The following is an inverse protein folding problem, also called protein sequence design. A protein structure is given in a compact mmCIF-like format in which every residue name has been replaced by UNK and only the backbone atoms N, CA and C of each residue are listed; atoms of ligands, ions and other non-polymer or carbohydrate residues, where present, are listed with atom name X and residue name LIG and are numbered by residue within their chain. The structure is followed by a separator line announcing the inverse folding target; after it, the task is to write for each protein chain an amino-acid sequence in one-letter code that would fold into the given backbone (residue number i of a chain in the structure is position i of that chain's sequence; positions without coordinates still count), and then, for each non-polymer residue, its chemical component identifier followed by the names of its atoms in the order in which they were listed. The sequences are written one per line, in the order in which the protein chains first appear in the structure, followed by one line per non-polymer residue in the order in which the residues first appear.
data_IF_704438950273
#
_entry.id   IF_704438950273
#
_cell.length_a   1.000
_cell.length_b   1.000
_cell.length_c   1.000
_cell.angle_alpha   90.00
_cell.angle_beta   90.00
_cell.angle_gamma   90.00
#
_symmetry.space_group_name_H-M   'P 1'
#
loop_
_entity.id
_entity.type
_entity.pdbx_description
1 polymer ?
#
# COMPACT_ATOMS: atom_id res chain seq x y z
N UNK A 1 20.55 -28.34 20.35
CA UNK A 1 20.76 -27.27 20.05
C UNK A 1 21.15 -26.25 18.64
N UNK A 2 20.61 -25.13 18.67
CA UNK A 2 20.41 -24.81 17.22
C UNK A 2 21.03 -24.72 16.71
N UNK A 3 21.72 -25.19 15.05
CA UNK A 3 22.94 -25.38 14.51
C UNK A 3 22.48 -24.00 13.66
N UNK A 4 24.09 -22.93 14.52
CA UNK A 4 24.67 -21.77 14.22
C UNK A 4 25.42 -21.31 12.89
N UNK A 5 25.82 -22.43 12.02
CA UNK A 5 26.79 -22.55 10.90
C UNK A 5 25.97 -23.04 10.27
N UNK A 6 27.08 -22.41 8.85
CA UNK A 6 25.91 -22.85 6.69
C UNK A 6 24.97 -21.61 6.75
N UNK A 7 24.43 -22.36 6.00
CA UNK A 7 23.11 -21.54 5.61
C UNK A 7 21.68 -21.76 6.45
N UNK A 8 21.75 -22.27 7.25
CA UNK A 8 21.26 -22.51 8.71
C UNK A 8 21.61 -21.26 9.83
N UNK A 9 22.48 -20.50 9.62
CA UNK A 9 22.70 -19.58 10.65
C UNK A 9 21.57 -18.43 10.28
N UNK A 10 21.35 -17.83 11.55
CA UNK A 10 20.53 -16.91 11.40
C UNK A 10 21.71 -15.94 11.90
N UNK A 11 21.70 -14.30 10.51
CA UNK A 11 22.51 -13.03 10.62
C UNK A 11 21.79 -12.27 11.14
N UNK A 12 21.65 -11.83 12.52
CA UNK A 12 20.63 -10.44 13.20
C UNK A 12 21.74 -9.21 13.25
N UNK A 13 21.54 -8.49 12.07
CA UNK A 13 21.66 -6.73 12.30
C UNK A 13 20.82 -6.25 13.17
N UNK A 14 21.20 -5.67 14.59
CA UNK A 14 20.03 -4.67 15.46
C UNK A 14 19.35 -3.41 14.73
N UNK A 15 19.32 -3.15 13.05
CA UNK A 15 19.01 -2.11 12.40
C UNK A 15 17.83 -2.72 11.15
N UNK A 16 17.67 -3.82 11.83
CA UNK A 16 16.43 -4.10 10.30
C UNK A 16 15.13 -3.77 11.23
N UNK A 17 14.54 -3.10 10.77
CA UNK A 17 12.61 -3.02 10.84
C UNK A 17 12.32 -1.68 11.25
N UNK A 18 13.44 -0.27 11.75
CA UNK A 18 12.73 1.09 11.95
C UNK A 18 12.33 0.78 10.52
N UNK A 19 12.90 1.47 9.62
CA UNK A 19 12.13 1.48 8.09
C UNK A 19 10.92 1.32 7.79
N UNK A 20 10.71 -0.21 7.98
CA UNK A 20 9.61 -0.81 7.53
C UNK A 20 8.63 -0.22 8.42
N UNK A 21 8.56 -0.15 9.96
CA UNK A 21 7.57 0.20 10.97
C UNK A 21 7.72 1.82 10.55
N UNK A 22 8.60 2.71 10.43
CA UNK A 22 8.12 3.81 10.17
C UNK A 22 7.44 4.02 8.52
N UNK A 23 7.10 3.57 7.66
CA UNK A 23 6.86 3.54 6.57
C UNK A 23 5.15 3.02 7.00
N UNK A 24 5.25 1.56 7.72
CA UNK A 24 3.66 1.34 8.18
C UNK A 24 3.00 2.27 8.64
N UNK A 25 3.48 3.04 9.57
CA UNK A 25 2.83 3.92 10.34
C UNK A 25 2.39 4.97 9.90
N UNK A 26 3.31 5.67 8.50
CA UNK A 26 3.54 6.89 7.91
C UNK A 26 2.73 7.21 6.86
N UNK A 27 2.47 5.68 6.35
CA UNK A 27 1.62 5.43 5.35
C UNK A 27 0.36 5.42 5.71
N UNK A 28 0.11 4.98 7.09
CA UNK A 28 -1.42 4.10 7.85
C UNK A 28 -1.93 5.82 8.03
N UNK A 29 -1.28 6.56 8.28
CA UNK A 29 -1.72 8.23 9.16
C UNK A 29 -2.17 8.89 7.68
N UNK A 30 -1.50 9.12 6.64
CA UNK A 30 -1.81 9.26 5.13
C UNK A 30 -3.27 8.82 4.94
N UNK A 31 -3.10 7.54 5.01
CA UNK A 31 -4.85 6.76 4.27
C UNK A 31 -6.06 7.26 5.37
N UNK A 32 -5.68 7.30 6.37
CA UNK A 32 -6.72 7.50 7.11
C UNK A 32 -7.08 9.19 7.16
N UNK A 33 -6.22 10.06 6.61
CA UNK A 33 -6.49 11.74 6.40
C UNK A 33 -7.25 11.45 5.04
N UNK A 34 -6.90 11.24 4.47
CA UNK A 34 -7.49 11.00 2.49
C UNK A 34 -8.68 9.99 3.06
N UNK A 35 -9.11 9.45 3.93
CA UNK A 35 -10.38 8.61 3.97
C UNK A 35 -11.40 9.69 4.45
N UNK A 36 -10.82 10.39 5.81
CA UNK A 36 -11.78 11.76 6.46
C UNK A 36 -12.20 12.48 5.19
N UNK A 37 -10.81 13.17 4.56
CA UNK A 37 -11.33 14.39 3.41
C UNK A 37 -12.37 13.27 2.80
N UNK A 38 -11.67 12.46 1.98
CA UNK A 38 -12.89 11.84 1.00
C UNK A 38 -13.92 11.39 1.30
N UNK A 39 -14.18 11.49 2.34
CA UNK A 39 -15.66 10.96 3.19
C UNK A 39 -16.40 12.38 3.32
N UNK A 40 -15.78 13.53 3.66
CA UNK A 40 -16.03 14.90 4.24
C UNK A 40 -16.41 15.72 2.70
N UNK A 41 -15.46 14.95 1.39
CA UNK A 41 -15.90 15.61 0.16
C UNK A 41 -17.33 15.00 -0.61
N UNK A 42 -17.64 13.56 0.20
CA UNK A 42 -18.90 12.90 -0.75
C UNK A 42 -19.98 13.22 0.16
N UNK A 43 -19.76 14.15 1.41
CA UNK A 43 -20.90 14.38 2.18
C UNK A 43 -21.39 15.38 1.93
N UNK A 44 -20.98 16.03 1.23
CA UNK A 44 -20.96 17.82 0.84
C UNK A 44 -21.45 17.90 -0.40
N UNK A 45 -21.70 16.96 -1.25
CA UNK A 45 -22.15 16.61 -2.37
C UNK A 45 -24.42 17.04 -2.10
N UNK A 46 -24.35 18.15 -3.50
CA UNK A 46 -25.68 18.17 -2.86
C UNK A 46 -26.96 17.46 -3.87
N UNK A 47 -27.77 17.00 -3.74
CA UNK A 47 -28.37 16.14 -4.80
C UNK A 47 -27.93 14.46 -4.66
N UNK A 48 -28.40 13.88 -5.88
CA UNK A 48 -28.12 12.71 -6.28
C UNK A 48 -26.60 12.34 -6.46
N UNK A 49 -26.07 11.29 -5.70
CA UNK A 49 -24.27 11.13 -6.71
C UNK A 49 -24.43 10.52 -7.78
N UNK A 50 -24.14 11.32 -8.43
CA UNK A 50 -24.29 10.69 -9.89
C UNK A 50 -22.82 10.70 -10.16
N UNK A 51 -22.55 10.64 -11.89
CA UNK A 51 -20.91 10.36 -12.39
C UNK A 51 -20.19 12.06 -12.09
N UNK A 52 -21.38 13.28 -12.53
CA UNK A 52 -20.57 14.31 -12.36
C UNK A 52 -20.48 14.40 -10.98
N UNK A 53 -21.31 13.84 -9.87
CA UNK A 53 -20.72 14.91 -8.55
C UNK A 53 -19.34 13.60 -8.18
N UNK A 54 -19.45 12.23 -8.73
CA UNK A 54 -18.36 11.22 -8.35
C UNK A 54 -17.40 12.34 -8.80
N UNK A 55 -16.93 12.36 -10.61
CA UNK A 55 -15.83 13.09 -11.35
C UNK A 55 -15.75 13.98 -10.40
N UNK A 56 -16.60 15.56 -9.92
CA UNK A 56 -16.13 16.73 -9.48
C UNK A 56 -15.61 16.33 -8.37
N UNK A 57 -15.77 15.21 -7.44
CA UNK A 57 -14.94 14.87 -5.60
C UNK A 57 -13.24 15.29 -6.17
N UNK A 58 -12.97 14.36 -7.33
CA UNK A 58 -11.62 14.41 -7.95
C UNK A 58 -10.69 15.03 -8.80
N UNK A 59 -11.71 15.83 -9.80
CA UNK A 59 -11.12 16.50 -10.73
C UNK A 59 -10.42 17.65 -10.20
N UNK A 60 -10.54 18.23 -8.77
CA UNK A 60 -9.62 19.07 -8.82
C UNK A 60 -8.00 18.42 -8.67
N UNK A 61 -6.69 19.34 -9.05
CA UNK A 61 -5.95 18.77 -9.20
C UNK A 61 -5.26 18.49 -7.51
N UNK A 62 -5.26 19.25 -6.23
CA UNK A 62 -5.20 18.53 -5.37
C UNK A 62 -5.17 17.45 -4.90
N UNK A 63 -6.67 17.07 -5.15
CA UNK A 63 -7.45 16.22 -5.03
C UNK A 63 -6.63 14.64 -5.85
N UNK A 64 -6.49 15.20 -7.19
CA UNK A 64 -5.82 14.35 -7.64
C UNK A 64 -4.06 13.93 -7.06
N UNK A 65 -3.34 15.10 -6.83
CA UNK A 65 -2.05 14.93 -5.79
C UNK A 65 -2.48 13.97 -5.24
N UNK A 66 -3.65 14.26 -4.25
CA UNK A 66 -3.82 13.24 -2.80
C UNK A 66 -3.96 12.26 -2.87
N UNK A 67 -4.84 11.64 -3.97
CA UNK A 67 -5.10 10.31 -4.22
C UNK A 67 -4.05 9.45 -5.69
N UNK A 68 -2.73 10.59 -5.72
CA UNK A 68 -1.82 9.58 -5.99
C UNK A 68 -0.57 9.15 -4.85
N UNK A 69 -1.05 10.26 -3.77
CA UNK A 69 -0.05 9.88 -2.23
C UNK A 69 -0.54 9.23 -1.73
N UNK A 70 -1.92 8.81 -2.02
CA UNK A 70 -2.17 7.69 -1.01
C UNK A 70 -2.52 6.60 -2.00
N UNK A 71 -2.18 6.28 -3.23
CA UNK A 71 -1.81 5.10 -4.09
C UNK A 71 -0.49 4.57 -3.49
N UNK A 72 0.28 5.80 -3.54
CA UNK A 72 1.86 5.51 -3.23
C UNK A 72 2.00 4.52 -2.03
N UNK A 73 1.01 5.40 -0.83
CA UNK A 73 0.91 4.91 0.48
C UNK A 73 0.59 3.52 0.53
N UNK A 74 -0.73 3.12 0.00
CA UNK A 74 -1.27 2.04 0.00
C UNK A 74 -0.27 0.84 -0.72
N UNK A 75 0.07 1.07 -1.68
CA UNK A 75 1.24 0.26 -2.20
C UNK A 75 2.25 -0.31 -1.39
N UNK A 76 2.89 0.87 -0.37
CA UNK A 76 3.61 0.31 0.60
C UNK A 76 3.66 -0.04 1.44
N UNK A 77 2.85 0.44 2.10
CA UNK A 77 1.70 -0.07 3.44
C UNK A 77 1.29 -1.77 3.04
N UNK A 78 0.66 -1.97 1.90
CA UNK A 78 0.37 -3.45 1.49
C UNK A 78 1.56 -4.21 1.13
N UNK A 79 2.68 -3.68 0.49
CA UNK A 79 3.61 -4.33 0.65
C UNK A 79 4.83 -5.04 1.99
N UNK A 80 4.71 -4.09 2.32
CA UNK A 80 5.15 -4.18 4.23
C UNK A 80 4.64 -5.38 4.80
N UNK A 81 3.49 -5.04 4.68
CA UNK A 81 2.38 -5.67 5.63
C UNK A 81 2.04 -7.23 4.98
N UNK A 82 1.99 -7.64 3.51
CA UNK A 82 1.50 -9.13 3.05
C UNK A 82 2.97 -9.56 3.01
N UNK A 83 4.08 -9.18 2.83
CA UNK A 83 5.54 -9.68 2.85
C UNK A 83 6.17 -10.26 4.31
N UNK A 84 5.57 -9.30 5.61
CA UNK A 84 5.50 -10.11 6.97
C UNK A 84 4.79 -11.08 7.02
N UNK A 85 3.41 -10.93 6.61
CA UNK A 85 2.26 -12.15 6.63
C UNK A 85 3.08 -13.56 5.85
N UNK A 86 3.50 -13.57 4.73
CA UNK A 86 4.36 -14.44 4.08
C UNK A 86 5.63 -15.01 4.37
N UNK A 87 6.26 -13.70 5.42
CA UNK A 87 7.46 -14.45 6.20
C UNK A 87 7.07 -15.06 7.76
N UNK A 88 6.18 -14.90 8.14
CA UNK A 88 5.24 -15.20 9.21
C UNK A 88 4.61 -16.31 9.28
N UNK A 89 3.91 -16.69 8.46
CA UNK A 89 2.78 -17.87 7.91
C UNK A 89 3.36 -19.22 6.89
N UNK A 90 4.28 -18.60 5.70
CA UNK A 90 4.50 -19.99 4.92
C UNK A 90 6.33 -19.90 5.21
N UNK A 91 5.91 -21.40 5.58
CA UNK A 91 7.21 -21.85 6.19
C UNK A 91 8.25 -22.28 4.90
N UNK A 92 7.23 -22.71 3.72
CA UNK A 92 8.20 -23.57 2.23
C UNK A 92 8.67 -22.17 1.57
N UNK A 93 10.25 -22.35 1.60
CA UNK A 93 10.95 -21.13 1.17
C UNK A 93 10.37 -20.61 -0.34
N UNK A 94 10.50 -21.99 -1.25
CA UNK A 94 10.04 -21.87 -2.58
C UNK A 94 8.74 -21.14 -2.72
N UNK A 95 7.71 -21.68 -2.36
CA UNK A 95 6.31 -21.24 -1.96
C UNK A 95 6.38 -19.42 -1.44
N UNK A 96 6.97 -18.83 -0.56
CA UNK A 96 6.80 -18.20 0.08
C UNK A 96 7.87 -16.76 -1.00
N UNK A 97 8.51 -17.63 -1.84
CA UNK A 97 9.40 -16.79 -2.84
C UNK A 97 8.74 -16.41 -4.22
N UNK A 98 7.63 -17.71 -4.48
CA UNK A 98 6.52 -17.15 -5.69
C UNK A 98 5.70 -16.82 -4.97
N UNK A 99 4.78 -16.49 -3.69
CA UNK A 99 4.01 -15.75 -3.19
C UNK A 99 4.30 -13.82 -3.12
N UNK A 100 6.01 -13.65 -2.97
CA UNK A 100 6.60 -11.95 -2.83
C UNK A 100 6.85 -11.66 -4.50
N UNK A 101 6.99 -12.52 -4.94
CA UNK A 101 7.23 -12.14 -6.67
C UNK A 101 5.71 -11.54 -6.98
N UNK A 102 4.04 -12.40 -6.77
CA UNK A 102 3.39 -12.68 -7.11
C UNK A 102 2.72 -10.95 -6.60
N UNK A 103 3.11 -11.07 -5.06
CA UNK A 103 2.86 -9.79 -4.43
C UNK A 103 3.19 -8.18 -5.59
N UNK A 104 4.55 -8.25 -5.22
CA UNK A 104 5.33 -7.29 -6.34
C UNK A 104 4.31 -6.86 -7.47
N UNK A 105 4.29 -8.00 -8.59
CA UNK A 105 3.91 -7.61 -9.61
C UNK A 105 2.46 -7.51 -9.74
N UNK A 106 1.38 -8.07 -8.56
CA UNK A 106 0.24 -7.30 -8.49
C UNK A 106 -0.36 -5.88 -8.26
N UNK A 107 0.86 -6.03 -6.98
CA UNK A 107 0.47 -3.88 -6.43
C UNK A 107 1.57 -3.08 -7.74
N UNK A 108 2.16 -3.50 -8.62
CA UNK A 108 2.94 -2.93 -9.71
C UNK A 108 1.65 -2.63 -10.50
N UNK A 109 0.87 -3.76 -11.01
CA UNK A 109 0.01 -3.77 -11.77
C UNK A 109 -1.35 -2.60 -11.53
N UNK A 110 -1.77 -2.66 -9.67
CA UNK A 110 -2.45 -1.91 -9.04
C UNK A 110 -1.76 -0.50 -9.54
N UNK A 111 -0.58 -0.23 -9.41
CA UNK A 111 -0.55 0.95 -9.73
C UNK A 111 -0.44 1.59 -10.65
N UNK A 112 0.32 0.92 -11.71
CA UNK A 112 -0.06 1.59 -12.93
C UNK A 112 -1.50 1.69 -13.84
N UNK A 113 -2.48 0.55 -13.32
CA UNK A 113 -3.68 0.54 -13.52
C UNK A 113 -4.35 2.32 -12.51
N UNK A 114 -3.88 2.32 -11.24
CA UNK A 114 -5.01 3.56 -10.57
C UNK A 114 -4.07 4.81 -10.84
N UNK A 115 -2.89 4.79 -11.67
CA UNK A 115 -2.14 6.06 -12.46
C UNK A 115 -2.82 6.66 -13.93
N UNK A 116 -3.50 5.37 -14.34
CA UNK A 116 -4.42 5.34 -15.60
C UNK A 116 -5.21 5.90 -15.66
N UNK A 117 -6.26 5.65 -14.44
CA UNK A 117 -7.75 6.03 -14.38
C UNK A 117 -7.55 7.03 -13.48
N UNK A 118 -6.73 7.79 -12.81
CA UNK A 118 -6.60 9.18 -12.31
C UNK A 118 -6.30 10.07 -12.66
N UNK A 119 -5.50 9.55 -14.49
CA UNK A 119 -5.27 11.04 -15.57
C UNK A 119 -6.10 11.00 -16.57
N UNK A 120 -7.23 9.62 -16.33
CA UNK A 120 -8.17 10.14 -17.45
C UNK A 120 -9.07 10.65 -17.15
N UNK A 121 -9.55 11.25 -15.85
CA UNK A 121 -10.41 12.00 -14.97
C UNK A 121 -10.11 13.58 -15.88
#
# INVERSE_FOLDING_TARGET
MSVNYGSKRTVVGAHYGIRDWLVQRGTAVLMALFTVVLIARVLLISGPIGYDGWAGVFAPQWMKFLTFALIISLIWHAWVGVRDVWMDYVPAAGLRLVLNIFTIVWLVGCAGWAFQVLWRL
#
